data_IF_214807590802
#
_entry.id   IF_214807590802
#
_cell.length_a   1.000
_cell.length_b   1.000
_cell.length_c   1.000
_cell.angle_alpha   90.00
_cell.angle_beta   90.00
_cell.angle_gamma   90.00
#
_symmetry.space_group_name_H-M   'P 1'
#
loop_
_entity.id
_entity.type
_entity.pdbx_description
1 polymer ?
#
# COMPACT_ATOMS: atom_id res chain seq x y z
N UNK A 1 -0.63 -4.01 7.27
CA UNK A 1 0.56 -2.97 7.94
C UNK A 1 0.20 -2.16 8.47
N UNK A 2 -0.42 -1.95 9.68
CA UNK A 2 -1.08 -0.35 9.51
C UNK A 2 -0.09 0.13 11.41
N UNK A 3 1.10 1.22 10.47
CA UNK A 3 1.93 2.01 11.25
C UNK A 3 1.20 2.96 12.27
N UNK A 4 1.44 3.41 13.32
CA UNK A 4 1.55 4.88 13.37
C UNK A 4 1.47 5.47 12.16
N UNK A 5 0.48 6.48 12.20
CA UNK A 5 0.43 7.47 11.37
C UNK A 5 1.48 8.50 11.28
N UNK A 6 2.69 8.33 10.85
CA UNK A 6 3.34 9.38 10.28
C UNK A 6 3.26 10.63 9.25
N UNK A 7 3.31 11.82 9.95
CA UNK A 7 3.36 12.90 8.78
C UNK A 7 4.24 12.92 7.64
N UNK A 8 3.57 13.42 6.90
CA UNK A 8 4.34 13.82 5.40
C UNK A 8 5.80 14.31 5.68
N UNK A 9 5.88 15.57 6.78
CA UNK A 9 7.39 15.96 7.38
C UNK A 9 8.41 14.61 7.58
N UNK A 10 7.40 13.78 8.67
CA UNK A 10 8.68 12.38 9.20
C UNK A 10 8.75 11.60 8.31
N UNK A 11 7.90 11.31 7.12
CA UNK A 11 8.36 10.56 6.12
C UNK A 11 9.75 11.56 5.72
N UNK A 12 9.50 12.37 5.19
CA UNK A 12 10.76 13.31 4.00
C UNK A 12 11.57 12.76 4.59
N UNK A 13 11.88 13.36 6.23
CA UNK A 13 12.71 13.18 6.86
C UNK A 13 13.74 12.12 6.90
N UNK A 14 12.79 10.89 7.27
CA UNK A 14 13.41 9.62 7.70
C UNK A 14 13.56 9.07 5.77
N UNK A 15 12.97 9.33 4.91
CA UNK A 15 13.70 8.80 3.41
C UNK A 15 15.00 9.53 3.26
N UNK A 16 15.38 11.07 3.88
CA UNK A 16 16.85 11.46 3.68
C UNK A 16 17.49 11.17 4.67
N UNK A 17 16.75 10.61 5.65
CA UNK A 17 18.35 10.35 6.56
C UNK A 17 19.40 9.40 6.38
N UNK A 18 19.67 8.54 5.32
CA UNK A 18 20.32 7.71 5.16
C UNK A 18 20.62 6.58 5.91
N UNK A 19 19.59 6.19 6.82
CA UNK A 19 19.29 5.43 7.86
C UNK A 19 18.50 4.17 7.34
N UNK A 20 19.36 2.57 7.08
CA UNK A 20 18.26 1.91 6.38
C UNK A 20 16.95 1.18 7.06
N UNK A 21 16.91 1.47 8.42
CA UNK A 21 16.01 1.50 9.34
C UNK A 21 15.03 2.16 9.27
N UNK A 22 15.17 3.74 9.00
CA UNK A 22 14.30 4.75 9.20
C UNK A 22 13.82 4.47 7.52
N UNK A 23 14.49 4.40 6.77
CA UNK A 23 14.34 4.50 5.06
C UNK A 23 12.99 3.68 5.08
N UNK A 24 13.21 2.20 5.67
CA UNK A 24 12.19 1.02 5.40
C UNK A 24 10.62 1.47 6.31
N UNK A 25 11.03 2.59 7.39
CA UNK A 25 9.81 2.53 7.99
C UNK A 25 9.12 3.60 6.67
N UNK A 26 9.73 4.45 6.85
CA UNK A 26 9.03 5.37 6.01
C UNK A 26 8.56 4.92 4.52
N UNK A 27 9.11 3.94 3.84
CA UNK A 27 8.76 3.33 2.73
C UNK A 27 7.69 2.38 2.89
N UNK A 28 7.01 1.64 4.46
CA UNK A 28 5.98 1.31 4.26
C UNK A 28 4.77 2.53 5.15
N UNK A 29 5.63 3.29 5.64
CA UNK A 29 3.93 4.31 5.51
C UNK A 29 3.94 4.94 4.57
N UNK A 30 4.83 5.18 3.26
CA UNK A 30 4.03 5.78 2.03
C UNK A 30 2.85 4.33 1.58
N UNK A 31 3.65 3.30 1.20
CA UNK A 31 2.88 2.12 1.36
C UNK A 31 1.45 2.08 1.68
N UNK A 32 1.52 2.32 3.00
CA UNK A 32 0.16 2.73 3.94
C UNK A 32 -0.90 3.83 3.53
N UNK A 33 0.03 4.66 2.96
CA UNK A 33 -0.46 6.23 2.48
C UNK A 33 -0.98 6.10 0.65
N UNK A 34 -1.26 4.60 -0.07
CA UNK A 34 -0.99 4.40 -0.67
C UNK A 34 -2.25 5.19 -2.09
N UNK A 35 -3.54 5.00 -0.70
CA UNK A 35 -4.83 5.87 -1.32
C UNK A 35 -5.10 7.08 -1.41
N UNK A 36 -4.33 7.90 -0.34
CA UNK A 36 -3.99 9.17 0.05
C UNK A 36 -3.59 9.62 -0.64
N UNK A 37 -4.24 10.33 -1.72
CA UNK A 37 -3.42 11.70 -3.04
C UNK A 37 -3.00 12.68 -2.54
N UNK A 38 -3.85 13.27 -1.52
CA UNK A 38 -3.29 14.45 -0.83
C UNK A 38 -1.72 14.24 -0.11
N UNK A 39 -1.88 13.38 0.75
CA UNK A 39 -0.34 13.43 1.26
C UNK A 39 0.64 12.73 0.15
N UNK A 40 0.61 11.96 -0.41
CA UNK A 40 1.38 11.75 -1.68
C UNK A 40 1.90 12.59 -2.43
N UNK A 41 0.76 13.54 -2.55
CA UNK A 41 1.33 14.70 -3.52
C UNK A 41 2.31 15.69 -2.66
N UNK A 42 1.92 15.97 -1.15
CA UNK A 42 3.07 16.68 -0.41
C UNK A 42 4.56 15.97 -0.71
N UNK A 43 4.63 14.97 -1.11
CA UNK A 43 5.80 13.95 -1.00
C UNK A 43 6.38 14.26 -2.86
N UNK A 44 5.91 14.44 -3.20
CA UNK A 44 6.53 14.75 -4.77
C UNK A 44 7.46 15.68 -4.79
N UNK A 45 7.21 16.85 -4.32
CA UNK A 45 8.75 17.91 -4.37
C UNK A 45 9.78 16.97 -3.79
N UNK A 46 9.85 16.05 -3.08
CA UNK A 46 10.76 15.41 -2.52
C UNK A 46 11.36 14.80 -3.17
N UNK A 47 10.81 13.80 -4.34
CA UNK A 47 10.78 12.69 -4.78
C UNK A 47 12.81 12.51 -5.43
N UNK A 48 13.29 13.60 -5.79
CA UNK A 48 14.39 13.07 -6.82
C UNK A 48 15.55 13.30 -5.45
N UNK A 49 15.33 14.02 -4.20
CA UNK A 49 15.84 14.00 -3.19
C UNK A 49 15.82 13.00 -2.38
N UNK A 50 15.20 12.13 -2.33
CA UNK A 50 14.63 11.03 -1.28
C UNK A 50 15.63 9.70 -2.64
N UNK A 51 15.27 9.70 -3.72
CA UNK A 51 15.93 8.54 -4.76
C UNK A 51 17.24 8.59 -4.68
N UNK A 52 18.00 10.01 -4.51
CA UNK A 52 19.38 10.63 -4.70
C UNK A 52 19.78 9.89 -3.50
N UNK A 53 18.98 10.17 -2.40
CA UNK A 53 19.68 9.81 -0.62
C UNK A 53 19.58 7.84 -0.90
N UNK A 54 18.36 7.59 -1.10
CA UNK A 54 18.42 6.30 -0.93
C UNK A 54 20.00 5.45 -1.89
N UNK A 55 19.80 6.00 -3.07
CA UNK A 55 20.85 5.47 -3.61
C UNK A 55 22.57 5.74 -2.91
N UNK A 56 22.44 6.65 -2.42
CA UNK A 56 23.72 7.18 -1.06
C UNK A 56 23.85 5.92 -0.21
N UNK A 57 23.22 4.93 0.07
CA UNK A 57 23.05 4.39 1.31
C UNK A 57 22.81 3.12 1.23
N UNK A 58 23.68 2.36 2.27
CA UNK A 58 23.75 0.90 1.87
C UNK A 58 22.43 0.47 2.92
N UNK A 59 21.87 -0.05 1.66
CA UNK A 59 20.51 -0.75 2.69
C UNK A 59 21.16 -2.36 3.10
N UNK A 60 22.35 -2.99 3.01
CA UNK A 60 22.68 -4.34 3.28
C UNK A 60 21.94 -5.59 2.54
N UNK A 61 22.83 -6.75 2.27
CA UNK A 61 21.67 -8.29 2.08
C UNK A 61 20.58 -8.42 2.92
N UNK A 62 20.85 -8.37 4.26
CA UNK A 62 19.38 -8.75 4.72
C UNK A 62 18.03 -7.78 4.97
N UNK A 63 18.57 -6.79 4.01
CA UNK A 63 17.38 -5.79 3.67
C UNK A 63 16.91 -6.36 1.92
N UNK A 64 17.06 -7.24 1.55
CA UNK A 64 16.14 -7.59 0.25
C UNK A 64 15.02 -8.08 0.21
N UNK A 65 14.72 -8.65 1.43
CA UNK A 65 13.19 -8.45 1.12
C UNK A 65 12.36 -7.20 1.52
N UNK A 66 13.09 -6.26 2.03
CA UNK A 66 12.32 -4.97 2.25
C UNK A 66 12.82 -3.74 1.04
N UNK A 67 13.56 -4.27 0.25
CA UNK A 67 13.29 -3.86 -1.06
C UNK A 67 11.85 -3.63 -2.02
N UNK A 68 11.27 -4.75 -2.06
CA UNK A 68 10.05 -4.70 -2.32
C UNK A 68 9.00 -3.56 -1.96
N UNK A 69 8.89 -2.98 -0.72
CA UNK A 69 8.65 -2.07 0.04
C UNK A 69 8.61 -0.70 -0.55
N UNK A 70 10.11 -0.46 -0.50
CA UNK A 70 10.76 0.83 -1.73
C UNK A 70 10.58 0.39 -2.78
N UNK A 71 10.38 -0.23 -3.45
CA UNK A 71 9.94 -0.21 -5.05
C UNK A 71 8.51 0.14 -5.21
N UNK A 72 7.48 -0.39 -4.06
CA UNK A 72 6.74 0.03 -3.68
C UNK A 72 5.76 1.15 -3.72
N UNK A 73 6.50 2.12 -2.55
CA UNK A 73 6.56 3.03 -2.32
C UNK A 73 6.92 4.36 -3.37
N UNK A 74 8.39 3.93 -4.48
CA UNK A 74 8.27 4.51 -5.34
C UNK A 74 7.38 4.78 -6.82
N UNK A 75 6.37 3.52 -6.57
CA UNK A 75 4.96 3.53 -7.43
C UNK A 75 4.09 3.92 -6.99
N UNK A 76 3.92 3.90 -5.69
CA UNK A 76 2.74 4.86 -5.49
C UNK A 76 3.02 6.02 -5.31
N UNK A 77 4.19 6.65 -5.09
CA UNK A 77 4.57 8.29 -6.41
C UNK A 77 4.02 8.35 -7.49
N UNK A 78 4.93 7.64 -7.87
CA UNK A 78 4.16 7.43 -9.73
C UNK A 78 3.18 7.69 -9.67
N UNK A 79 2.43 6.77 -9.60
CA UNK A 79 0.69 6.53 -9.99
C UNK A 79 0.01 8.18 -9.63
N UNK A 80 0.43 8.46 -8.36
CA UNK A 80 -0.40 9.80 -8.08
C UNK A 80 0.26 11.16 -8.99
N UNK A 81 1.67 10.99 -9.13
CA UNK A 81 2.11 12.07 -9.63
C UNK A 81 1.59 12.31 -11.10
N UNK A 82 1.68 11.07 -11.96
CA UNK A 82 0.88 10.68 -13.59
C UNK A 82 -0.16 11.13 -13.40
N UNK A 83 -1.13 10.19 -12.76
CA UNK A 83 -2.55 10.86 -12.25
C UNK A 83 -3.28 9.74 -13.73
N UNK A 84 -2.95 8.60 -14.22
CA UNK A 84 -2.96 8.37 -15.27
C UNK A 84 -4.18 6.88 -15.25
N UNK A 85 -3.77 6.37 -13.85
CA UNK A 85 -4.35 5.25 -13.18
C UNK A 85 -5.02 5.09 -12.23
N UNK A 86 -5.90 4.67 -11.15
CA UNK A 86 -6.08 4.67 -9.67
C UNK A 86 -5.10 3.65 -9.21
N UNK A 87 -5.13 4.33 -7.76
CA UNK A 87 -4.21 4.23 -6.81
C UNK A 87 -4.50 2.36 -6.41
N UNK A 88 -5.82 2.31 -6.57
CA UNK A 88 -6.38 1.03 -6.32
C UNK A 88 -5.37 -0.30 -7.14
N UNK A 89 -5.47 0.14 -8.09
CA UNK A 89 -4.21 -0.57 -9.15
C UNK A 89 -2.91 -0.88 -8.27
N UNK A 90 -2.63 -0.39 -7.27
CA UNK A 90 -1.42 -0.71 -6.76
C UNK A 90 -1.39 -1.60 -5.29
N UNK A 91 -2.88 -2.12 -5.28
CA UNK A 91 -3.22 -2.98 -4.11
C UNK A 91 -2.79 -4.51 -4.35
N UNK A 92 -2.15 -5.02 -3.31
CA UNK A 92 -1.39 -6.51 -3.67
C UNK A 92 -1.59 -7.49 -1.89
N UNK A 93 -0.80 -8.44 -1.79
CA UNK A 93 -0.92 -8.73 -0.99
C UNK A 93 -0.42 -8.89 0.65
N UNK A 94 0.17 -7.12 0.36
CA UNK A 94 0.34 -7.04 1.84
C UNK A 94 -0.44 -6.18 2.43
N UNK A 95 -1.82 -5.42 1.24
CA UNK A 95 -2.81 -4.50 2.06
C UNK A 95 -4.31 -5.60 2.41
N UNK A 96 -4.28 -5.05 3.65
CA UNK A 96 -5.20 -5.65 4.27
C UNK A 96 -6.61 -5.27 3.81
N UNK A 97 -7.78 -5.13 3.37
CA UNK A 97 -8.83 -5.23 3.02
C UNK A 97 -9.59 -4.43 4.12
N UNK A 98 -9.58 -4.46 5.02
CA UNK A 98 -9.96 -4.03 6.02
C UNK A 98 -9.54 -2.53 6.27
N UNK A 99 -8.74 -2.01 6.46
CA UNK A 99 -7.92 -1.26 6.82
C UNK A 99 -8.45 -0.15 5.41
N UNK A 100 -8.63 -0.45 4.37
CA UNK A 100 -9.11 0.54 3.12
C UNK A 100 -10.74 0.55 3.37
N UNK A 101 -11.14 -0.27 3.83
CA UNK A 101 -12.93 -0.30 4.33
C UNK A 101 -12.78 0.61 5.43
N UNK A 102 -12.10 0.85 6.37
CA UNK A 102 -12.57 1.72 7.67
C UNK A 102 -11.40 2.84 7.06
N UNK A 103 -10.70 3.21 6.21
CA UNK A 103 -10.38 4.81 6.10
C UNK A 103 -11.39 5.26 4.83
N UNK A 104 -12.27 4.59 4.30
CA UNK A 104 -13.63 4.78 3.52
C UNK A 104 -13.26 5.05 1.94
N UNK A 105 -11.79 4.07 1.66
CA UNK A 105 -11.66 4.35 0.31
C UNK A 105 -12.37 2.92 -1.04
N UNK A 106 -12.86 2.03 0.40
CA UNK A 106 -13.38 1.12 -0.51
C UNK A 106 -14.79 1.00 0.12
N UNK A 107 -16.23 0.03 -0.15
CA UNK A 107 -17.17 0.16 0.08
C UNK A 107 -17.43 -1.73 -0.38
N UNK A 108 -17.73 -2.13 1.03
CA UNK A 108 -17.80 -3.57 1.28
C UNK A 108 -19.27 -3.79 0.74
N UNK A 109 -18.94 -4.75 -0.68
CA UNK A 109 -19.85 -5.45 -1.09
C UNK A 109 -20.20 -6.23 -0.94
N UNK A 110 -19.69 -7.78 -0.13
CA UNK A 110 -19.86 -8.76 0.24
C UNK A 110 -18.78 -9.81 1.10
N UNK A 111 -19.20 -10.42 2.24
CA UNK A 111 -17.96 -10.71 3.28
C UNK A 111 -18.23 -12.15 2.29
N UNK A 112 -17.78 -13.52 2.10
CA UNK A 112 -17.48 -14.51 1.91
C UNK A 112 -17.03 -15.81 3.26
N UNK A 113 -17.59 -16.37 3.88
CA UNK A 113 -16.67 -17.56 4.99
C UNK A 113 -16.63 -18.72 4.32
N UNK A 114 -15.75 -18.85 4.70
CA UNK A 114 -15.51 -20.30 4.45
C UNK A 114 -16.71 -21.48 4.97
N UNK A 115 -16.97 -22.75 4.48
CA UNK A 115 -18.37 -23.58 5.29
C UNK A 115 -18.35 -24.04 6.38
N UNK A 116 -19.31 -23.46 7.16
CA UNK A 116 -19.59 -23.97 8.72
C UNK A 116 -18.18 -23.06 9.76
N UNK A 117 -17.54 -21.78 8.66
CA UNK A 117 -16.60 -21.43 9.87
C UNK A 117 -16.90 -20.31 10.36
N UNK A 118 -16.16 -19.91 10.92
CA UNK A 118 -16.03 -17.57 11.04
C UNK A 118 -14.91 -16.99 10.25
N UNK A 119 -14.25 -18.03 9.67
CA UNK A 119 -12.77 -17.63 8.93
C UNK A 119 -13.62 -17.11 7.90
N UNK A 120 -12.60 -15.96 7.23
CA UNK A 120 -13.04 -15.25 5.80
C UNK A 120 -12.49 -16.01 5.09
N UNK A 121 -13.25 -16.22 3.88
CA UNK A 121 -12.76 -16.87 2.45
C UNK A 121 -12.15 -15.60 1.61
N UNK A 122 -13.44 -15.07 1.49
CA UNK A 122 -13.00 -13.61 0.63
C UNK A 122 -14.11 -12.59 1.15
N UNK A 123 -13.49 -10.94 0.50
CA UNK A 123 -14.23 -9.89 0.33
C UNK A 123 -14.57 -9.82 -1.12
N UNK A 124 -15.93 -9.03 -1.35
CA UNK A 124 -16.48 -8.15 -2.28
C UNK A 124 -16.36 -6.15 -1.83
N UNK A 125 -15.10 -5.88 -2.82
CA UNK A 125 -14.93 -4.45 -2.18
C UNK A 125 -15.20 -3.82 -3.80
N UNK A 126 -15.41 -2.31 -3.31
CA UNK A 126 -15.57 -1.43 -4.83
C UNK A 126 -14.58 -0.58 -4.15
N UNK A 127 -13.78 -0.03 -5.35
CA UNK A 127 -12.83 1.22 -5.17
C UNK A 127 -13.91 2.67 -5.21
N UNK A 128 -13.62 3.66 -4.01
CA UNK A 128 -15.26 4.66 -4.15
C UNK A 128 -14.59 5.68 -5.48
N UNK A 129 -13.07 5.30 -5.29
CA UNK A 129 -12.59 6.48 -6.68
C UNK A 129 -13.20 6.23 -7.77
N UNK A 130 -12.41 4.71 -8.86
CA UNK A 130 -12.72 4.51 -10.27
C UNK A 130 -13.88 3.32 -10.46
N UNK A 131 -14.96 2.99 -9.46
CA UNK A 131 -16.01 1.81 -9.06
C UNK A 131 -15.74 0.86 -9.64
N UNK A 132 -14.35 0.41 -9.73
CA UNK A 132 -14.02 -1.01 -9.82
C UNK A 132 -14.39 -2.00 -8.73
N UNK A 133 -14.52 -2.91 -9.41
CA UNK A 133 -14.85 -4.30 -8.06
C UNK A 133 -13.60 -5.21 -7.86
N UNK A 134 -13.21 -5.85 -6.63
CA UNK A 134 -11.99 -6.50 -6.81
C UNK A 134 -12.77 -7.72 -5.36
N UNK A 135 -12.26 -8.89 -5.92
CA UNK A 135 -12.61 -10.23 -5.05
C UNK A 135 -11.44 -10.31 -4.53
N UNK A 136 -10.97 -9.83 -2.95
CA UNK A 136 -9.76 -10.07 -2.33
C UNK A 136 -9.85 -11.45 -1.22
N UNK A 137 -9.08 -12.45 -1.72
CA UNK A 137 -9.04 -13.75 -1.04
C UNK A 137 -8.08 -13.35 0.12
N UNK A 138 -8.45 -14.15 1.93
CA UNK A 138 -7.86 -13.50 2.77
C UNK A 138 -6.97 -15.13 2.83
N UNK A 139 -5.81 -15.33 3.05
CA UNK A 139 -5.09 -16.33 3.39
C UNK A 139 -3.91 -16.27 4.00
N UNK A 140 -3.73 -17.41 4.80
CA UNK A 140 -3.02 -17.63 5.67
C UNK A 140 -1.74 -19.14 5.52
N UNK A 141 -0.42 -17.90 5.95
CA UNK A 141 0.83 -19.44 5.78
C UNK A 141 1.44 -19.17 7.17
N UNK A 142 2.52 -18.64 7.25
CA UNK A 142 3.30 -18.10 8.12
C UNK A 142 2.82 -16.74 8.59
N UNK A 143 2.40 -16.04 7.74
CA UNK A 143 1.34 -14.49 7.79
C UNK A 143 0.01 -14.66 7.14
N UNK A 144 -0.57 -13.78 7.44
CA UNK A 144 -1.60 -13.24 6.96
C UNK A 144 -1.30 -12.40 4.94
N UNK A 145 -2.08 -13.35 4.56
CA UNK A 145 -1.78 -12.17 2.79
C UNK A 145 -2.74 -12.27 1.84
N UNK A 146 -3.23 -11.21 1.20
CA UNK A 146 -4.42 -11.17 0.61
C UNK A 146 -3.94 -11.11 -0.75
N UNK A 147 -4.84 -12.08 -2.20
CA UNK A 147 -5.24 -11.92 -3.42
C UNK A 147 -6.27 -11.33 -3.78
N UNK A 148 -5.49 -10.36 -4.41
CA UNK A 148 -6.27 -9.34 -5.15
C UNK A 148 -6.95 -9.61 -6.81
N UNK A 149 -7.85 -10.07 -6.75
CA UNK A 149 -8.50 -10.29 -8.38
C UNK A 149 -9.36 -9.12 -8.46
N UNK A 150 -9.35 -8.46 -9.98
CA UNK A 150 -10.26 -7.36 -10.29
C UNK A 150 -11.71 -8.54 -11.10
N UNK A 151 -12.88 -7.81 -10.64
CA UNK A 151 -13.71 -8.92 -11.06
C UNK A 151 -14.18 -7.70 -12.50
N UNK A 152 -14.70 -8.46 -13.71
CA UNK A 152 -14.78 -8.15 -14.95
C UNK A 152 -16.09 -7.54 -14.69
N UNK A 153 -17.24 -8.27 -14.27
CA UNK A 153 -18.60 -8.25 -14.08
C UNK A 153 -19.39 -7.22 -13.17
N UNK A 154 -19.80 -5.86 -13.40
CA UNK A 154 -20.76 -5.46 -12.89
C UNK A 154 -21.73 -6.31 -11.51
N UNK A 155 -21.90 -6.07 -10.37
CA UNK A 155 -22.22 -6.52 -9.28
C UNK A 155 -23.66 -5.85 -9.61
#
# INVERSE_FOLDING_TARGET
>A
MRETKKSSKDIIKDMLSRDAEKIWSASCAICSLSQNHDKIMELIPYKEEMYYAIRNTELGGAFAPNHRFLKKASEVMEVHKEGKRCPCSLLGEDFNPKHLLEDGYFELMDVVYFSNSSYIDYYIIRCNRCKKLYKVEERESHYTWWNWEVLETEF
#
